data_IF_065712247056
#
_entry.id   IF_065712247056
#
_cell.length_a   1.000
_cell.length_b   1.000
_cell.length_c   1.000
_cell.angle_alpha   90.00
_cell.angle_beta   90.00
_cell.angle_gamma   90.00
#
_symmetry.space_group_name_H-M   'P 1'
#
loop_
_entity.id
_entity.type
_entity.pdbx_description
1 polymer ?
#
# COMPACT_ATOMS: atom_id res chain seq x y z
N UNK A 1 11.52 14.80 -5.68
CA UNK A 1 11.81 13.17 -6.52
C UNK A 1 10.34 13.24 -7.01
N UNK A 2 9.41 12.86 -5.95
CA UNK A 2 7.81 13.03 -6.24
C UNK A 2 7.32 13.92 -7.32
N UNK A 3 7.76 15.45 -6.60
CA UNK A 3 7.22 16.63 -7.51
C UNK A 3 8.04 16.37 -8.75
N UNK A 4 9.14 16.33 -9.05
CA UNK A 4 9.71 16.02 -10.37
C UNK A 4 9.05 15.34 -11.74
N UNK A 5 8.51 13.77 -10.63
CA UNK A 5 7.45 13.03 -11.60
C UNK A 5 6.57 14.02 -11.81
N UNK A 6 5.83 14.53 -10.88
CA UNK A 6 4.54 15.47 -11.26
C UNK A 6 4.63 16.35 -12.05
N UNK A 7 6.03 16.78 -12.52
CA UNK A 7 7.02 17.95 -13.31
C UNK A 7 7.11 17.26 -14.57
N UNK A 8 6.52 15.82 -14.75
CA UNK A 8 7.16 14.50 -16.12
C UNK A 8 8.55 14.85 -16.39
N UNK A 9 9.39 15.02 -15.32
CA UNK A 9 10.61 14.64 -15.05
C UNK A 9 10.85 12.52 -15.40
N UNK A 10 11.89 12.52 -16.22
CA UNK A 10 11.93 10.82 -16.26
C UNK A 10 12.74 10.41 -15.25
N UNK A 11 12.71 8.94 -14.89
CA UNK A 11 13.45 8.38 -14.02
C UNK A 11 15.21 8.55 -14.99
N UNK A 12 15.61 8.97 -15.96
CA UNK A 12 17.01 8.86 -16.22
C UNK A 12 17.24 10.36 -15.69
N UNK A 13 16.07 11.24 -15.92
CA UNK A 13 16.77 12.74 -15.28
C UNK A 13 17.00 12.68 -14.03
N UNK A 14 16.07 12.48 -12.96
CA UNK A 14 16.31 11.86 -11.46
C UNK A 14 17.38 11.32 -11.43
N UNK A 15 17.43 10.18 -11.85
CA UNK A 15 18.72 9.26 -11.66
C UNK A 15 19.97 10.49 -11.88
N UNK A 16 20.61 11.21 -12.91
CA UNK A 16 21.57 12.69 -13.34
C UNK A 16 21.51 13.16 -12.08
N UNK A 17 20.49 13.43 -11.69
CA UNK A 17 20.57 14.44 -10.63
C UNK A 17 20.75 14.17 -9.15
N UNK A 18 20.10 12.99 -9.04
CA UNK A 18 20.20 12.40 -7.19
C UNK A 18 21.14 11.07 -7.48
N UNK A 19 21.39 10.08 -8.49
CA UNK A 19 22.17 9.05 -7.93
C UNK A 19 21.56 8.18 -7.41
N UNK A 20 19.96 8.56 -7.48
CA UNK A 20 19.60 6.76 -6.49
C UNK A 20 19.14 6.08 -7.37
N UNK A 21 19.69 5.05 -7.05
CA UNK A 21 19.40 3.92 -7.95
C UNK A 21 17.68 4.13 -8.94
N UNK A 22 17.78 3.43 -10.13
CA UNK A 22 17.04 3.53 -10.98
C UNK A 22 15.96 2.40 -10.41
N UNK A 23 16.03 1.78 -9.67
CA UNK A 23 14.88 0.57 -9.41
C UNK A 23 13.68 1.08 -8.16
N UNK A 24 13.96 2.15 -7.16
CA UNK A 24 13.92 3.10 -6.50
C UNK A 24 13.09 3.91 -6.92
N UNK A 25 13.36 4.67 -7.96
CA UNK A 25 12.45 5.89 -8.87
C UNK A 25 11.73 5.24 -9.55
N UNK A 26 11.97 4.28 -10.10
CA UNK A 26 10.61 3.53 -10.72
C UNK A 26 9.77 3.38 -10.09
N UNK A 27 9.46 2.73 -8.63
CA UNK A 27 8.61 2.50 -7.56
C UNK A 27 8.30 4.08 -7.40
N UNK A 28 9.06 4.85 -6.69
CA UNK A 28 8.36 6.00 -6.69
C UNK A 28 7.50 6.90 -7.44
N UNK A 29 7.91 6.70 -8.72
CA UNK A 29 7.31 7.11 -10.03
C UNK A 29 5.86 6.17 -10.55
N UNK A 30 5.56 5.20 -9.90
CA UNK A 30 4.69 4.59 -10.16
C UNK A 30 3.40 4.95 -9.01
N UNK A 31 3.82 5.08 -7.76
CA UNK A 31 3.19 5.86 -6.61
C UNK A 31 2.61 6.79 -7.34
N UNK A 32 3.74 7.99 -7.96
CA UNK A 32 2.94 9.22 -8.54
C UNK A 32 2.31 9.29 -9.69
N UNK A 33 2.14 7.99 -10.29
CA UNK A 33 1.77 7.86 -11.64
C UNK A 33 -0.49 7.46 -11.15
N UNK A 34 0.21 6.79 -9.93
CA UNK A 34 -1.17 5.97 -9.24
C UNK A 34 -1.92 7.21 -8.64
N UNK A 35 -1.67 8.51 -8.39
CA UNK A 35 -2.37 9.32 -7.45
C UNK A 35 -3.08 10.22 -8.84
N UNK A 36 -2.70 10.12 -10.05
CA UNK A 36 -3.70 10.68 -10.71
C UNK A 36 -5.03 9.88 -11.11
N UNK A 37 -4.84 8.48 -11.29
CA UNK A 37 -6.14 7.65 -11.40
C UNK A 37 -6.77 7.46 -10.21
N UNK A 38 -6.25 7.65 -8.66
CA UNK A 38 -7.26 7.66 -7.65
C UNK A 38 -7.47 9.48 -7.83
N UNK A 39 -7.31 10.61 -8.33
CA UNK A 39 -7.52 11.42 -8.42
C UNK A 39 -9.32 11.84 -9.33
N UNK A 40 -9.04 10.56 -10.58
CA UNK A 40 -10.17 10.71 -11.53
C UNK A 40 -10.89 9.66 -11.05
N UNK A 41 -10.28 8.26 -10.95
CA UNK A 41 -12.06 7.58 -10.74
C UNK A 41 -12.53 7.50 -9.47
N UNK A 42 -13.84 7.01 -9.41
CA UNK A 42 -14.49 6.59 -7.99
C UNK A 42 -13.78 5.93 -6.82
N UNK A 43 -13.82 5.99 -5.58
CA UNK A 43 -13.19 5.52 -4.78
C UNK A 43 -13.94 3.53 -4.65
N UNK A 44 -14.08 2.88 -5.83
CA UNK A 44 -14.22 1.79 -5.86
C UNK A 44 -13.51 0.62 -5.07
N UNK A 45 -13.63 -0.45 -4.38
CA UNK A 45 -13.31 -1.36 -3.53
C UNK A 45 -12.12 -1.57 -3.96
N UNK A 46 -11.79 -1.70 -5.21
CA UNK A 46 -10.98 -2.25 -6.09
C UNK A 46 -9.77 -1.01 -5.89
N UNK A 47 -10.33 0.15 -6.43
CA UNK A 47 -9.34 1.33 -6.28
C UNK A 47 -8.96 1.39 -5.05
N UNK A 48 -9.72 1.88 -3.83
CA UNK A 48 -9.48 1.57 -2.38
C UNK A 48 -8.38 0.82 -1.91
N UNK A 49 -8.83 -0.22 -2.61
CA UNK A 49 -7.42 -1.71 -2.17
C UNK A 49 -6.61 -1.38 -2.79
N UNK A 50 -5.63 -1.26 -3.95
CA UNK A 50 -4.80 -1.06 -4.76
C UNK A 50 -4.08 0.31 -3.46
N UNK A 51 -5.32 1.91 -3.56
CA UNK A 51 -4.52 2.60 -2.67
C UNK A 51 -3.59 2.23 -1.84
N UNK A 52 -4.38 1.35 -0.37
CA UNK A 52 -3.84 0.80 0.28
C UNK A 52 -2.65 0.02 0.42
N UNK A 53 -2.93 -1.45 -0.59
CA UNK A 53 -1.51 -1.88 -0.95
C UNK A 53 -0.24 -1.29 -1.34
N UNK A 54 -0.45 0.15 -2.16
CA UNK A 54 0.66 0.87 -2.03
C UNK A 54 0.86 2.28 -1.31
N UNK A 55 0.39 1.75 0.30
CA UNK A 55 1.25 2.31 0.99
C UNK A 55 0.14 3.98 1.29
N UNK A 56 -1.03 4.22 0.55
CA UNK A 56 -1.49 5.67 1.02
C UNK A 56 -2.25 5.58 1.93
N UNK A 57 -2.44 6.61 3.19
CA UNK A 57 -2.81 6.96 3.93
C UNK A 57 -4.17 7.15 4.04
N UNK A 58 -5.08 6.81 4.81
CA UNK A 58 -6.66 7.47 4.84
C UNK A 58 -6.88 8.82 4.31
N UNK A 59 -5.71 9.67 5.70
CA UNK A 59 -5.76 11.14 5.09
C UNK A 59 -5.14 11.67 3.24
N UNK A 60 -3.92 11.28 3.62
CA UNK A 60 -3.29 11.60 1.65
C UNK A 60 -4.89 11.09 0.78
N UNK A 61 -5.42 9.78 0.63
CA UNK A 61 -6.72 9.62 0.00
C UNK A 61 -8.07 10.86 0.20
N UNK A 62 -8.17 11.11 1.37
CA UNK A 62 -9.22 12.57 1.47
C UNK A 62 -8.61 13.66 1.21
N UNK A 63 -7.29 13.72 1.12
CA UNK A 63 -6.60 15.04 0.43
C UNK A 63 -6.83 15.04 -0.97
N UNK A 64 -6.63 14.23 -1.51
CA UNK A 64 -6.27 13.73 -3.32
C UNK A 64 -8.20 13.86 -3.58
N UNK A 65 -8.58 13.31 -3.14
CA UNK A 65 -10.48 13.34 -3.51
C UNK A 65 -11.25 14.33 -2.58
N UNK A 66 -11.04 15.44 -2.09
CA UNK A 66 -11.25 16.81 -1.34
C UNK A 66 -12.33 15.95 0.07
N UNK A 67 -12.05 15.10 0.29
CA UNK A 67 -12.97 14.36 1.26
C UNK A 67 -12.51 14.70 2.99
N UNK A 68 -12.76 13.99 3.92
CA UNK A 68 -12.45 13.98 5.21
C UNK A 68 -11.52 12.70 5.24
N UNK A 69 -10.57 12.32 6.30
CA UNK A 69 -10.04 11.30 6.96
C UNK A 69 -11.37 10.29 7.38
N UNK A 70 -11.90 10.63 8.02
CA UNK A 70 -12.87 9.81 8.41
C UNK A 70 -13.97 9.28 7.53
N UNK A 71 -14.34 9.74 6.67
CA UNK A 71 -15.43 9.44 5.34
C UNK A 71 -14.48 8.34 4.27
N UNK A 72 -13.30 8.44 4.59
CA UNK A 72 -12.45 7.41 3.86
C UNK A 72 -12.23 6.16 4.73
N UNK A 73 -11.93 6.53 5.82
CA UNK A 73 -11.86 5.19 6.92
C UNK A 73 -13.09 4.53 7.12
N UNK A 74 -14.32 5.36 6.77
CA UNK A 74 -15.51 4.80 7.01
C UNK A 74 -15.98 4.14 5.58
N UNK A 75 -15.85 4.79 4.54
CA UNK A 75 -15.80 3.74 3.09
C UNK A 75 -14.80 2.72 3.39
N UNK A 76 -13.51 2.52 3.45
CA UNK A 76 -12.77 1.54 3.50
C UNK A 76 -13.31 0.03 4.42
N UNK A 77 -13.59 0.45 6.05
CA UNK A 77 -14.45 -0.32 6.55
C UNK A 77 -16.02 -1.15 5.86
N UNK A 78 -16.45 -0.18 5.37
CA UNK A 78 -18.09 -0.84 4.67
C UNK A 78 -17.35 -1.71 3.19
N UNK A 79 -16.44 -1.42 3.18
CA UNK A 79 -15.74 -2.57 1.64
C UNK A 79 -14.78 -3.55 2.65
N UNK A 80 -14.73 -3.51 3.72
CA UNK A 80 -14.06 -3.98 4.42
C UNK A 80 -12.60 -4.45 4.21
N UNK A 81 -12.27 -3.62 3.89
CA UNK A 81 -11.03 -3.25 3.55
C UNK A 81 -9.74 -2.96 4.55
N UNK A 82 -8.98 -4.11 5.00
CA UNK A 82 -8.75 -4.09 6.83
C UNK A 82 -7.29 -4.68 6.33
N UNK A 83 -6.24 -4.11 7.48
CA UNK A 83 -5.15 -4.54 7.27
C UNK A 83 -4.77 -5.81 7.71
N UNK A 84 -4.04 -6.85 7.00
CA UNK A 84 -3.61 -8.12 8.39
C UNK A 84 -2.49 -7.21 9.01
N UNK A 85 -2.21 -8.45 10.29
CA UNK A 85 -0.84 -8.43 10.45
C UNK A 85 0.17 -9.75 9.44
N UNK A 86 1.39 -9.39 10.09
CA UNK A 86 1.93 -10.76 9.87
C UNK A 86 3.19 -10.97 10.72
N UNK A 87 3.75 -12.01 11.22
CA UNK A 87 4.48 -12.24 12.34
C UNK A 87 6.15 -12.13 10.75
N UNK A 88 7.30 -11.73 12.04
CA UNK A 88 8.38 -11.75 11.51
C UNK A 88 9.45 -12.96 12.39
N UNK A 89 9.45 -14.31 11.02
CA UNK A 89 9.98 -15.25 11.16
C UNK A 89 11.31 -15.71 11.18
N UNK A 90 11.89 -14.66 10.58
CA UNK A 90 13.58 -14.74 9.75
C UNK A 90 13.65 -15.42 8.82
N UNK A 91 12.77 -16.80 8.22
CA UNK A 91 12.91 -17.78 7.37
C UNK A 91 11.45 -17.55 6.15
N UNK A 92 10.89 -16.98 6.34
CA UNK A 92 10.14 -16.38 4.81
C UNK A 92 8.89 -17.84 5.12
N UNK A 93 8.11 -17.69 5.92
CA UNK A 93 7.37 -18.57 6.19
C UNK A 93 7.69 -20.62 6.28
N UNK A 94 8.86 -20.69 6.07
CA UNK A 94 9.28 -21.88 6.88
C UNK A 94 9.10 -22.55 7.57
N UNK A 95 9.16 -22.08 8.81
CA UNK A 95 9.44 -22.68 10.10
C UNK A 95 8.03 -21.60 11.07
N UNK A 96 7.09 -22.36 11.85
CA UNK A 96 6.64 -21.51 13.33
C UNK A 96 7.10 -20.48 14.31
N UNK A 97 7.34 -19.20 13.82
CA UNK A 97 7.99 -18.45 15.29
C UNK A 97 7.04 -18.18 16.21
N UNK A 98 7.66 -18.27 17.60
CA UNK A 98 6.93 -18.50 18.76
C UNK A 98 6.78 -16.46 19.27
N UNK A 99 7.77 -16.20 18.22
CA UNK A 99 8.20 -14.60 19.04
C UNK A 99 6.47 -13.65 18.73
N UNK A 100 5.85 -13.14 19.31
CA UNK A 100 5.07 -12.17 18.75
C UNK A 100 5.46 -11.20 18.04
N UNK A 101 6.17 -10.73 16.91
CA UNK A 101 7.14 -9.57 16.63
C UNK A 101 6.05 -9.38 15.09
N UNK A 102 5.27 -8.16 15.35
CA UNK A 102 4.42 -8.26 13.80
C UNK A 102 4.62 -6.83 13.19
N UNK A 103 4.39 -6.85 11.42
CA UNK A 103 3.92 -5.28 11.04
C UNK A 103 2.34 -5.99 10.58
N UNK A 104 1.45 -4.76 10.08
CA UNK A 104 0.48 -4.30 9.29
C UNK A 104 0.81 -4.44 7.70
N UNK A 105 0.11 -5.27 6.96
CA UNK A 105 -0.09 -5.37 5.68
C UNK A 105 -1.11 -5.18 4.94
N UNK A 106 -1.45 -4.65 3.90
CA UNK A 106 -3.05 -4.35 3.09
C UNK A 106 -2.80 -6.18 2.52
N UNK A 107 -1.72 -6.70 1.93
CA UNK A 107 -1.87 -7.85 1.00
C UNK A 107 -2.74 -8.88 2.17
N UNK A 108 -2.95 -9.87 1.02
CA UNK A 108 -3.54 -11.10 1.58
C UNK A 108 -3.12 -11.97 2.88
N UNK A 109 -4.39 -12.19 3.69
CA UNK A 109 -4.18 -12.78 4.69
C UNK A 109 -3.30 -13.89 4.57
N UNK A 110 -2.18 -14.97 5.29
CA UNK A 110 -1.57 -16.18 4.84
C UNK A 110 -1.44 -16.72 6.08
N UNK A 111 -2.40 -17.68 6.36
CA UNK A 111 -1.88 -19.04 6.58
C UNK A 111 -3.38 -20.21 6.07
N UNK A 112 -3.07 -21.35 5.88
CA UNK A 112 -4.12 -22.23 5.70
C UNK A 112 -3.96 -23.44 6.78
N UNK A 113 -4.46 -23.54 8.07
CA UNK A 113 -4.55 -24.53 8.55
C UNK A 113 -5.44 -25.68 9.01
N UNK A 114 -5.64 -26.98 8.04
CA UNK A 114 -6.68 -27.89 7.91
C UNK A 114 -7.83 -27.39 7.07
N UNK A 115 -7.33 -26.50 5.82
CA UNK A 115 -8.22 -26.35 4.81
C UNK A 115 -8.96 -24.41 5.31
N UNK A 116 -8.69 -24.39 6.25
CA UNK A 116 -8.99 -23.16 6.73
C UNK A 116 -8.43 -21.76 6.67
N UNK A 117 -8.35 -20.48 6.06
CA UNK A 117 -7.50 -19.36 6.15
C UNK A 117 -7.64 -18.62 7.44
N UNK A 118 -6.61 -18.74 8.07
CA UNK A 118 -6.20 -18.46 9.58
C UNK A 118 -5.96 -17.06 9.60
N UNK A 119 -6.69 -15.56 9.87
CA UNK A 119 -5.56 -14.60 10.04
C UNK A 119 -4.65 -14.63 11.29
N UNK A 120 -3.64 -14.08 11.03
CA UNK A 120 -2.66 -13.79 11.92
C UNK A 120 -3.10 -13.50 13.09
N UNK A 121 -4.37 -13.41 13.45
CA UNK A 121 -5.01 -13.21 14.58
C UNK A 121 -5.66 -13.94 15.49
N UNK A 122 -5.44 -14.85 15.09
CA UNK A 122 -6.63 -16.43 15.24
C UNK A 122 -5.57 -17.77 16.01
#
# INVERSE_FOLDING_TARGET
IAEAFRRNYTVDEVYELTKIDKWFLYNIEEIVKFEEILQKEELSPEILREAKEMGYSDYEIAKIKGMTEEEVRNLRKSYKIRPCFKGVDTCAGEFVAYTPYYYSSYESPYYTIDGKEILDED
#
